data_IF_504569872779
#
_entry.id   IF_504569872779
#
_cell.length_a   1.000
_cell.length_b   1.000
_cell.length_c   1.000
_cell.angle_alpha   90.00
_cell.angle_beta   90.00
_cell.angle_gamma   90.00
#
_symmetry.space_group_name_H-M   'P 1'
#
loop_
_entity.id
_entity.type
_entity.pdbx_description
1 polymer ?
#
# COMPACT_ATOMS: atom_id res chain seq x y z
N UNK A 1 -5.02 -11.64 -2.42
CA UNK A 1 -4.42 -11.49 -3.76
C UNK A 1 -3.71 -10.65 -4.10
N UNK A 2 -2.21 -10.45 -5.05
CA UNK A 2 -1.32 -10.04 -4.92
C UNK A 2 -1.60 -9.29 -6.07
N UNK A 3 -1.16 -7.78 -6.21
CA UNK A 3 -1.37 -6.97 -7.25
C UNK A 3 0.10 -6.57 -7.84
N UNK A 4 0.53 -6.35 -9.36
CA UNK A 4 1.53 -5.78 -9.94
C UNK A 4 2.68 -6.51 -9.24
N UNK A 5 2.62 -7.58 -9.82
CA UNK A 5 3.84 -8.39 -9.51
C UNK A 5 4.57 -8.53 -7.85
N UNK A 6 3.43 -8.41 -7.04
CA UNK A 6 3.71 -8.08 -5.38
C UNK A 6 3.45 -7.18 -4.74
N UNK A 7 3.86 -6.27 -5.53
CA UNK A 7 3.96 -4.54 -4.88
C UNK A 7 2.98 -4.36 -3.93
N UNK A 8 1.75 -4.54 -3.78
CA UNK A 8 0.56 -4.52 -2.94
C UNK A 8 -0.43 -5.55 -3.23
N UNK A 9 -1.71 -5.68 -2.47
CA UNK A 9 -2.18 -6.89 -1.76
C UNK A 9 -3.72 -6.26 -1.60
N UNK A 10 -4.42 -6.79 -1.43
CA UNK A 10 -5.71 -6.48 -1.16
C UNK A 10 -6.57 -7.25 -0.22
N UNK A 11 -6.81 -7.35 1.21
CA UNK A 11 -7.27 -8.06 1.90
C UNK A 11 -8.50 -7.77 2.77
N UNK A 12 -9.57 -8.27 2.35
CA UNK A 12 -10.88 -8.20 2.65
C UNK A 12 -11.04 -8.69 4.13
N UNK A 13 -11.22 -8.01 5.47
CA UNK A 13 -11.55 -8.76 6.64
C UNK A 13 -12.78 -8.25 6.36
N UNK A 14 -13.59 -8.86 7.95
CA UNK A 14 -15.13 -9.27 8.23
C UNK A 14 -15.72 -7.48 8.15
N UNK A 15 -14.88 -6.83 8.71
CA UNK A 15 -15.57 -5.00 9.28
C UNK A 15 -14.28 -4.28 8.28
N UNK A 16 -13.41 -4.85 7.45
CA UNK A 16 -12.53 -3.21 7.04
C UNK A 16 -11.70 -4.58 6.06
N UNK A 17 -10.87 -3.44 5.40
CA UNK A 17 -10.34 -4.40 3.75
C UNK A 17 -8.89 -3.87 4.31
N UNK A 18 -7.87 -4.21 4.24
CA UNK A 18 -6.61 -4.13 4.17
C UNK A 18 -5.72 -4.19 3.11
N UNK A 19 -5.31 -2.86 2.14
CA UNK A 19 -4.68 -2.41 1.35
C UNK A 19 -3.11 -2.72 1.50
N UNK A 20 -2.01 -3.45 1.41
CA UNK A 20 -0.84 -3.85 1.80
C UNK A 20 0.05 -2.99 0.47
N UNK A 21 1.05 -2.34 0.87
CA UNK A 21 2.15 -2.21 -0.31
C UNK A 21 3.39 -2.27 -0.05
N UNK A 22 3.92 -2.61 -0.89
CA UNK A 22 5.21 -2.60 -0.76
C UNK A 22 5.77 -1.22 -1.14
N UNK A 23 6.96 -0.83 0.61
CA UNK A 23 7.43 0.69 0.33
C UNK A 23 9.44 0.51 0.07
N UNK A 24 9.18 -0.65 -0.50
CA UNK A 24 10.33 -0.98 -0.69
C UNK A 24 11.51 -0.05 -1.63
N UNK A 25 11.48 1.07 -1.34
CA UNK A 25 12.31 1.63 -2.19
C UNK A 25 11.50 3.56 -2.54
N UNK A 26 10.68 3.88 -1.55
CA UNK A 26 10.05 4.82 -0.99
C UNK A 26 10.48 5.40 -0.49
N UNK A 27 10.48 6.78 0.25
CA UNK A 27 10.87 7.67 0.59
C UNK A 27 9.94 6.97 2.60
N UNK A 28 10.61 8.20 3.22
CA UNK A 28 10.36 8.25 4.33
C UNK A 28 9.13 9.05 4.74
N UNK A 29 8.57 10.68 3.51
CA UNK A 29 7.45 10.78 3.96
C UNK A 29 6.57 9.92 3.52
N UNK A 30 6.13 9.55 2.15
CA UNK A 30 5.94 8.33 1.52
C UNK A 30 4.90 7.54 2.58
N UNK A 31 6.33 6.51 2.89
CA UNK A 31 5.80 5.67 3.74
C UNK A 31 5.22 6.16 4.93
N UNK A 32 4.93 7.38 5.54
CA UNK A 32 4.17 8.04 6.59
C UNK A 32 3.06 7.65 6.26
N UNK A 33 2.45 7.80 5.18
CA UNK A 33 0.89 7.59 4.82
C UNK A 33 0.33 6.35 4.58
N UNK A 34 1.78 5.24 5.19
CA UNK A 34 0.66 3.78 5.05
C UNK A 34 1.33 3.90 6.70
N UNK A 35 -0.16 2.81 7.15
CA UNK A 35 -0.01 2.19 8.75
C UNK A 35 0.83 1.38 8.13
N UNK A 36 1.34 0.97 10.07
CA UNK A 36 2.36 -0.59 9.95
C UNK A 36 3.61 -0.32 10.20
N UNK A 37 4.11 -1.34 10.64
CA UNK A 37 5.95 -1.20 11.33
C UNK A 37 6.37 -1.90 10.55
N UNK A 38 5.98 -2.59 9.14
CA UNK A 38 6.69 -3.59 8.47
C UNK A 38 7.90 -2.70 7.73
N UNK A 39 9.62 -2.90 7.81
CA UNK A 39 10.88 -2.35 7.26
C UNK A 39 10.20 -2.72 6.04
N UNK A 40 9.73 -3.26 5.26
CA UNK A 40 9.61 -3.80 3.29
C UNK A 40 7.96 -3.56 2.71
N UNK A 41 7.34 -3.71 3.73
CA UNK A 41 5.64 -3.93 3.37
C UNK A 41 4.99 -2.79 4.59
N UNK A 42 3.95 -1.88 4.18
CA UNK A 42 2.81 -1.42 5.06
C UNK A 42 2.02 -1.72 4.84
N UNK A 43 0.62 -1.21 5.25
CA UNK A 43 -0.45 -1.03 5.22
C UNK A 43 -1.65 -0.15 4.97
N UNK A 44 -2.56 0.33 4.78
CA UNK A 44 -3.91 1.06 4.83
C UNK A 44 -4.76 0.56 5.57
N UNK A 45 -5.90 0.78 6.66
CA UNK A 45 -6.87 -0.03 7.10
C UNK A 45 -8.02 0.87 6.49
N UNK A 46 -8.93 0.86 5.30
CA UNK A 46 -9.98 0.81 5.51
C UNK A 46 -11.32 0.53 5.35
N UNK A 47 -11.85 1.51 6.57
CA UNK A 47 -13.18 0.98 7.32
C UNK A 47 -14.24 1.45 6.63
N UNK A 48 -14.43 2.07 6.09
CA UNK A 48 -15.48 2.91 5.12
C UNK A 48 -14.88 3.41 3.60
N UNK A 49 -16.18 3.21 3.27
CA UNK A 49 -15.52 4.07 1.47
C UNK A 49 -15.32 5.62 1.80
N UNK A 50 -15.80 6.20 2.21
CA UNK A 50 -15.78 7.62 3.21
C UNK A 50 -14.30 7.93 2.97
N UNK A 51 -13.78 7.06 3.79
CA UNK A 51 -12.24 7.31 4.10
C UNK A 51 -11.25 7.42 3.12
N UNK A 52 -11.43 6.94 2.28
CA UNK A 52 -11.32 6.22 0.44
C UNK A 52 -11.00 7.93 0.17
N UNK A 53 -9.74 8.64 0.75
CA UNK A 53 -8.90 9.42 -0.06
C UNK A 53 -8.58 8.82 -1.69
N UNK A 54 -9.52 8.79 -3.17
CA UNK A 54 -9.25 8.43 -4.01
C UNK A 54 -7.89 9.12 -4.74
N UNK A 55 -7.89 10.68 -5.03
CA UNK A 55 -7.06 10.52 -5.14
C UNK A 55 -5.44 10.72 -4.55
N UNK A 56 -5.65 10.31 -3.12
CA UNK A 56 -4.07 9.91 -2.65
C UNK A 56 -3.69 8.58 -2.92
N UNK A 57 -4.78 7.79 -2.74
CA UNK A 57 -4.80 6.37 -3.30
C UNK A 57 -3.94 6.58 -4.79
N UNK A 58 -4.78 7.30 -5.29
CA UNK A 58 -4.39 6.79 -6.18
C UNK A 58 -2.62 7.46 -7.07
N UNK A 59 -2.16 7.96 -5.85
CA UNK A 59 -0.98 8.87 -5.84
C UNK A 59 -0.46 7.76 -5.58
N UNK A 60 -0.35 7.53 -4.26
CA UNK A 60 0.35 6.34 -3.33
C UNK A 60 0.49 4.97 -4.46
N UNK A 61 -0.42 4.37 -4.98
CA UNK A 61 -0.28 3.47 -6.60
C UNK A 61 0.33 3.64 -7.11
N UNK A 62 0.85 4.83 -7.72
CA UNK A 62 1.53 5.52 -8.82
C UNK A 62 2.92 5.26 -8.26
N UNK A 63 2.94 5.91 -6.51
CA UNK A 63 4.42 5.83 -6.19
C UNK A 63 4.52 4.27 -6.39
N UNK A 64 3.91 3.90 -5.75
CA UNK A 64 4.32 1.97 -5.34
C UNK A 64 5.09 1.48 -6.43
N UNK A 65 3.84 1.59 -7.66
CA UNK A 65 4.19 1.36 -8.98
C UNK A 65 5.59 1.90 -9.60
N UNK A 66 5.21 2.74 -9.65
CA UNK A 66 6.86 3.35 -10.05
C UNK A 66 8.13 3.09 -9.39
N UNK A 67 8.25 3.53 -8.11
CA UNK A 67 9.24 3.44 -7.16
C UNK A 67 9.12 2.17 -6.45
N UNK A 68 8.42 1.39 -6.09
CA UNK A 68 8.64 -0.03 -5.31
C UNK A 68 9.02 -1.41 -5.93
N UNK A 69 10.60 -1.51 -5.94
CA UNK A 69 11.36 -1.85 -6.46
C UNK A 69 10.99 -3.25 -5.67
N UNK A 70 9.96 -4.29 -6.65
CA UNK A 70 10.13 -5.73 -6.09
C UNK A 70 11.63 -6.55 -6.85
N UNK A 71 12.82 -6.58 -6.06
CA UNK A 71 13.56 -7.74 -6.42
C UNK A 71 12.68 -8.94 -6.77
N UNK A 72 12.80 -9.98 -8.14
CA UNK A 72 12.13 -10.99 -8.25
C UNK A 72 13.21 -11.50 -7.51
N UNK A 73 13.40 -12.28 -6.60
CA UNK A 73 14.35 -13.37 -6.18
C UNK A 73 14.87 -14.53 -7.11
#
# INVERSE_FOLDING_TARGET
MAYSGGKFYIAAMKTRVHVGFAINGLNNAEISFFEGTGKTMRHIKIHSLNEIDEKNLIKLIELVDKKAICKPC
#
